data_IF_843112639445
#
_entry.id   IF_843112639445
#
_cell.length_a   1.000
_cell.length_b   1.000
_cell.length_c   1.000
_cell.angle_alpha   90.00
_cell.angle_beta   90.00
_cell.angle_gamma   90.00
#
_symmetry.space_group_name_H-M   'P 1'
#
loop_
_entity.id
_entity.type
_entity.pdbx_description
1 polymer ?
#
# COMPACT_ATOMS: atom_id res chain seq x y z
N UNK A 1 14.41 -3.25 -27.10
CA UNK A 1 13.92 -3.78 -26.11
C UNK A 1 12.36 -4.21 -26.41
N UNK A 2 11.55 -5.61 -26.35
CA UNK A 2 10.66 -6.12 -26.68
C UNK A 2 9.33 -5.17 -25.56
N UNK A 3 8.67 -4.58 -25.30
CA UNK A 3 8.18 -4.38 -23.87
C UNK A 3 7.32 -5.64 -24.13
N UNK A 4 7.42 -6.93 -23.25
CA UNK A 4 6.39 -8.02 -22.88
C UNK A 4 5.56 -7.41 -22.51
N UNK A 5 4.10 -7.29 -23.40
CA UNK A 5 2.94 -6.68 -22.79
C UNK A 5 2.61 -7.42 -21.58
N UNK A 6 2.62 -8.57 -20.99
CA UNK A 6 2.04 -9.39 -20.84
C UNK A 6 2.71 -9.27 -18.93
N UNK A 7 3.89 -8.47 -18.58
CA UNK A 7 4.56 -7.85 -17.64
C UNK A 7 3.40 -6.62 -17.21
N UNK A 8 2.99 -5.97 -18.09
CA UNK A 8 2.43 -4.41 -18.14
C UNK A 8 0.93 -5.09 -17.93
N UNK A 9 0.33 -6.28 -18.19
CA UNK A 9 -0.88 -6.52 -17.98
C UNK A 9 -1.05 -7.21 -16.63
N UNK A 10 -0.16 -8.25 -16.05
CA UNK A 10 -0.13 -8.75 -14.83
C UNK A 10 0.11 -7.28 -14.23
N UNK A 11 1.08 -6.54 -14.11
CA UNK A 11 1.26 -5.44 -13.14
C UNK A 11 0.11 -4.46 -13.09
N UNK A 12 -0.65 -4.25 -13.82
CA UNK A 12 -2.09 -3.47 -13.92
C UNK A 12 -2.68 -3.55 -12.43
N UNK A 13 -3.33 -4.63 -12.21
CA UNK A 13 -4.29 -5.40 -11.19
C UNK A 13 -3.08 -5.26 -9.84
N UNK A 14 -2.39 -5.33 -9.98
CA UNK A 14 -1.09 -6.13 -8.79
C UNK A 14 -0.94 -4.34 -8.13
N UNK A 15 -0.65 -3.52 -9.50
CA UNK A 15 -1.13 -1.17 -8.38
C UNK A 15 -2.28 -1.17 -8.17
N UNK A 16 -3.41 -1.51 -8.80
CA UNK A 16 -4.39 -1.07 -8.59
C UNK A 16 -5.05 -1.64 -6.97
N UNK A 17 -4.65 -3.23 -6.81
CA UNK A 17 -4.36 -3.66 -5.45
C UNK A 17 -3.58 -2.86 -4.10
N UNK A 18 -2.54 -2.68 -4.65
CA UNK A 18 -1.54 -2.22 -3.72
C UNK A 18 -2.50 -0.22 -3.38
N UNK A 19 -2.88 0.52 -4.56
CA UNK A 19 -3.76 1.54 -4.08
C UNK A 19 -4.30 1.35 -3.25
N UNK A 20 -5.33 0.80 -3.53
CA UNK A 20 -6.45 0.16 -2.94
C UNK A 20 -6.25 -0.30 -1.12
N UNK A 21 -4.90 -0.85 -0.72
CA UNK A 21 -4.48 -1.51 0.49
C UNK A 21 -4.41 -0.16 1.11
N UNK A 22 -3.27 0.17 0.11
CA UNK A 22 -2.96 2.06 1.18
C UNK A 22 -3.72 2.65 1.10
N UNK A 23 -4.52 3.32 0.42
CA UNK A 23 -5.56 3.92 0.75
C UNK A 23 -6.73 3.50 1.83
N UNK A 24 -6.66 2.64 1.65
CA UNK A 24 -7.29 1.49 2.82
C UNK A 24 -6.53 1.85 4.79
N UNK A 25 -5.37 1.81 4.42
CA UNK A 25 -4.74 1.30 5.74
C UNK A 25 -4.49 3.05 6.14
N UNK A 26 -4.54 4.09 5.08
CA UNK A 26 -4.74 5.73 5.53
C UNK A 26 -5.57 5.73 6.25
N UNK A 27 -7.07 5.26 5.31
CA UNK A 27 -7.93 5.92 6.57
C UNK A 27 -8.18 5.36 7.26
N UNK A 28 -7.42 4.16 7.56
CA UNK A 28 -7.64 3.52 9.16
C UNK A 28 -7.14 3.73 9.91
N UNK A 29 -5.71 4.49 9.93
CA UNK A 29 -4.82 5.48 10.36
C UNK A 29 -4.96 6.81 11.06
N UNK A 30 -5.46 7.66 10.00
CA UNK A 30 -6.65 8.57 10.18
C UNK A 30 -7.81 8.25 11.33
N UNK A 31 -8.56 7.60 10.90
CA UNK A 31 -9.65 7.53 11.90
C UNK A 31 -8.87 6.84 13.41
N UNK A 32 -8.09 5.90 13.27
CA UNK A 32 -8.18 5.47 15.21
C UNK A 32 -6.67 7.02 15.54
N UNK A 33 -5.81 7.51 14.47
CA UNK A 33 -5.20 8.57 15.29
C UNK A 33 -6.11 9.71 15.14
N UNK A 34 -7.18 10.52 14.86
CA UNK A 34 -7.92 10.83 14.84
C UNK A 34 -9.10 10.97 16.06
N UNK A 35 -9.44 9.87 16.69
CA UNK A 35 -9.85 9.63 17.75
C UNK A 35 -9.18 10.22 18.98
N UNK A 36 -7.68 9.84 18.68
CA UNK A 36 -7.19 10.57 20.01
C UNK A 36 -6.47 11.95 19.80
N UNK A 37 -5.45 12.50 18.72
CA UNK A 37 -5.68 13.60 18.24
C UNK A 37 -5.09 14.34 17.28
N UNK A 38 -5.07 15.19 16.66
CA UNK A 38 -5.10 15.31 15.20
C UNK A 38 -3.24 15.27 14.89
N UNK A 39 -2.16 15.67 15.94
CA UNK A 39 -0.73 15.04 15.55
C UNK A 39 -0.92 13.66 15.16
N UNK A 40 -1.54 12.81 16.35
CA UNK A 40 -1.66 11.48 16.28
C UNK A 40 -2.26 10.94 14.96
N UNK A 41 -3.14 12.01 14.62
CA UNK A 41 -3.72 11.19 13.14
C UNK A 41 -2.68 10.74 12.37
N UNK A 42 -1.74 11.89 12.10
CA UNK A 42 -0.58 12.10 10.79
C UNK A 42 0.62 10.44 11.30
N UNK A 43 0.68 10.71 12.51
CA UNK A 43 1.69 9.72 13.00
C UNK A 43 1.16 7.98 12.30
N UNK A 44 -0.33 7.99 12.50
CA UNK A 44 -0.84 6.34 12.52
C UNK A 44 -0.71 6.25 10.68
N UNK A 45 -1.20 7.96 9.93
CA UNK A 45 -1.55 7.66 8.49
C UNK A 45 -0.53 6.99 7.93
N UNK A 46 1.19 7.93 8.71
CA UNK A 46 2.45 7.40 7.95
C UNK A 46 2.89 5.82 8.71
N UNK A 47 2.55 5.75 9.64
CA UNK A 47 2.95 4.39 9.78
C UNK A 47 2.00 3.05 9.09
N UNK A 48 0.48 3.37 8.64
CA UNK A 48 0.00 2.75 7.58
C UNK A 48 0.42 2.62 6.55
N UNK A 49 0.57 3.93 5.59
CA UNK A 49 1.31 3.88 4.46
C UNK A 49 2.77 2.99 4.31
N UNK A 50 3.60 3.07 5.55
CA UNK A 50 4.80 1.68 5.79
C UNK A 50 4.47 0.92 6.06
N UNK A 51 3.73 0.56 6.77
CA UNK A 51 3.59 -1.26 6.72
C UNK A 51 2.31 -2.00 5.45
N UNK A 52 1.75 -0.54 4.98
CA UNK A 52 1.15 -0.89 3.33
C UNK A 52 2.23 -1.12 2.66
N UNK A 53 3.59 -0.80 2.72
CA UNK A 53 4.24 -0.82 1.21
C UNK A 53 5.37 -1.90 1.64
N UNK A 54 5.40 -2.56 2.78
CA UNK A 54 5.99 -3.47 3.78
C UNK A 54 5.24 -4.77 3.19
N UNK A 55 4.03 -4.52 3.38
CA UNK A 55 3.17 -5.61 2.72
C UNK A 55 3.30 -5.78 1.25
N UNK A 56 3.69 -4.73 1.11
CA UNK A 56 3.28 -5.38 -0.87
C UNK A 56 4.38 -5.74 -1.39
N UNK A 57 5.75 -4.85 -0.63
CA UNK A 57 6.81 -5.66 -1.14
C UNK A 57 7.56 -6.87 -1.00
N UNK A 58 7.09 -7.07 0.26
CA UNK A 58 7.26 -8.92 0.82
C UNK A 58 6.26 -9.66 -0.20
N UNK A 59 4.47 -9.24 -0.45
CA UNK A 59 4.09 -10.19 -1.29
C UNK A 59 4.90 -10.01 -2.77
N UNK A 60 5.41 -8.83 -3.60
CA UNK A 60 6.26 -8.96 -4.87
C UNK A 60 7.26 -10.37 -4.69
N UNK A 61 8.22 -9.98 -3.68
CA UNK A 61 9.20 -10.97 -3.33
C UNK A 61 8.93 -12.32 -3.48
N UNK A 62 7.89 -12.61 -2.63
CA UNK A 62 6.98 -14.22 -2.50
C UNK A 62 6.83 -14.52 -3.82
N UNK A 63 6.36 -13.52 -4.93
CA UNK A 63 5.96 -14.04 -5.78
C UNK A 63 6.95 -14.29 -7.08
N UNK A 64 8.21 -13.25 -7.07
CA UNK A 64 9.33 -13.97 -8.12
C UNK A 64 10.25 -14.16 -7.28
N UNK A 65 10.69 -14.66 -6.48
CA UNK A 65 10.78 -16.08 -5.68
C UNK A 65 10.48 -17.50 -6.00
#
# INVERSE_FOLDING_TARGET
MKFDLGIMRDALPLAVELVAITLFFILLGYFIGGLVNKMFSVVCMFIGVTVGLGFFVWRITKRFQ
#
